data_IF_868928282174
#
_entry.id   IF_868928282174
#
_cell.length_a   1.000
_cell.length_b   1.000
_cell.length_c   1.000
_cell.angle_alpha   90.00
_cell.angle_beta   90.00
_cell.angle_gamma   90.00
#
_symmetry.space_group_name_H-M   'P 1'
#
loop_
_entity.id
_entity.type
_entity.pdbx_description
1 polymer ?
#
# COMPACT_ATOMS: atom_id res chain seq x y z
N UNK A 1 27.18 -0.78 12.63
CA UNK A 1 26.21 -0.54 11.20
C UNK A 1 26.45 1.03 11.72
N UNK A 2 27.57 1.67 11.17
CA UNK A 2 27.36 3.64 11.44
C UNK A 2 25.67 3.81 10.92
N UNK A 3 25.06 4.54 11.87
CA UNK A 3 24.22 5.26 11.70
C UNK A 3 24.70 6.54 10.25
N UNK A 4 24.62 6.42 9.10
CA UNK A 4 24.78 7.57 8.54
C UNK A 4 23.80 8.46 8.51
N UNK A 5 23.92 10.27 9.56
CA UNK A 5 22.85 10.51 10.15
C UNK A 5 23.15 11.80 8.39
N UNK A 6 21.69 10.99 7.53
CA UNK A 6 21.52 11.86 6.37
C UNK A 6 20.96 13.28 6.85
N UNK A 7 21.84 14.44 6.40
CA UNK A 7 21.40 15.78 6.39
C UNK A 7 20.22 16.19 5.87
N UNK A 8 19.47 16.95 6.04
CA UNK A 8 18.57 17.42 5.20
C UNK A 8 18.75 18.92 5.15
N UNK A 9 18.41 19.05 3.93
CA UNK A 9 18.46 21.03 3.47
C UNK A 9 17.26 21.62 3.88
N UNK A 10 16.81 22.38 3.67
CA UNK A 10 15.78 23.34 3.62
C UNK A 10 15.40 23.52 2.13
N UNK A 11 13.98 23.58 2.27
CA UNK A 11 13.29 23.06 0.70
C UNK A 11 13.70 21.49 0.34
N UNK A 12 14.48 20.81 0.82
CA UNK A 12 14.24 19.51 0.61
C UNK A 12 13.21 18.68 0.91
N UNK A 13 12.84 18.09 -0.16
CA UNK A 13 11.23 17.17 -0.45
C UNK A 13 11.58 15.92 0.39
N UNK A 14 11.28 15.31 1.56
CA UNK A 14 11.08 13.94 2.48
C UNK A 14 10.15 13.26 3.04
N UNK A 15 10.24 12.20 2.84
CA UNK A 15 8.98 11.04 3.41
C UNK A 15 9.20 11.17 5.03
N UNK A 16 8.35 11.03 5.38
CA UNK A 16 8.12 10.54 6.63
C UNK A 16 7.02 9.71 6.78
N UNK A 17 7.03 8.67 7.24
CA UNK A 17 6.29 7.28 7.21
C UNK A 17 5.01 7.29 7.73
N UNK A 18 4.84 8.05 9.06
CA UNK A 18 3.60 8.68 9.24
C UNK A 18 2.73 9.54 8.40
N UNK A 19 3.09 10.13 7.98
CA UNK A 19 2.84 11.43 7.52
C UNK A 19 2.84 11.55 5.93
N UNK A 20 3.62 10.99 4.86
CA UNK A 20 3.97 11.01 3.61
C UNK A 20 5.19 11.71 3.25
N UNK A 21 5.11 12.57 2.30
CA UNK A 21 5.80 13.55 1.35
C UNK A 21 5.69 14.65 2.23
N UNK A 22 6.41 15.15 2.82
CA UNK A 22 6.49 16.70 3.04
C UNK A 22 7.75 17.18 3.05
N UNK A 23 8.07 18.92 3.32
CA UNK A 23 9.60 19.97 2.98
C UNK A 23 9.92 20.09 4.25
N UNK A 24 11.42 19.68 4.18
CA UNK A 24 12.02 20.55 5.14
C UNK A 24 11.85 22.08 5.11
N UNK A 25 10.87 22.75 5.99
CA UNK A 25 11.38 24.36 6.35
C UNK A 25 12.48 25.14 6.82
N UNK A 26 13.03 24.16 7.64
CA UNK A 26 14.43 24.34 8.72
C UNK A 26 14.69 23.31 9.68
N UNK A 27 15.79 24.30 10.27
CA UNK A 27 16.15 23.62 11.81
C UNK A 27 15.68 24.59 12.66
N UNK A 28 15.18 23.96 13.54
CA UNK A 28 14.93 25.18 15.28
C UNK A 28 15.19 24.61 15.95
N UNK A 29 15.83 25.33 17.38
CA UNK A 29 16.35 24.61 18.29
C UNK A 29 15.42 24.86 19.77
N UNK A 30 15.14 24.22 20.28
CA UNK A 30 14.29 23.83 21.50
C UNK A 30 15.09 23.31 22.60
N UNK A 31 15.00 23.84 23.65
CA UNK A 31 14.93 23.55 25.26
C UNK A 31 14.14 22.52 25.19
N UNK A 32 14.66 21.58 25.78
CA UNK A 32 14.11 20.10 26.86
C UNK A 32 14.86 19.57 27.40
N UNK A 33 14.41 19.72 28.64
CA UNK A 33 15.09 19.60 30.35
C UNK A 33 16.78 20.27 30.43
N UNK A 34 16.33 21.61 30.38
CA UNK A 34 17.50 22.36 29.72
C UNK A 34 19.20 21.99 29.27
N UNK A 35 18.96 21.08 28.28
CA UNK A 35 19.24 21.07 26.98
C UNK A 35 18.98 21.58 25.56
N UNK A 36 19.64 21.81 24.94
CA UNK A 36 19.54 22.69 23.75
C UNK A 36 19.68 21.43 22.52
N UNK A 37 18.31 20.89 21.97
CA UNK A 37 18.44 20.36 20.67
C UNK A 37 17.58 21.10 19.64
N UNK A 38 18.44 20.29 18.95
CA UNK A 38 18.17 20.51 17.18
C UNK A 38 16.92 19.74 16.55
N UNK A 39 16.07 20.56 15.76
CA UNK A 39 14.89 19.91 15.47
C UNK A 39 14.87 20.30 13.68
N UNK A 40 14.66 19.37 12.90
CA UNK A 40 14.03 19.52 11.49
C UNK A 40 12.43 19.51 12.02
N UNK A 41 11.94 21.33 10.95
CA UNK A 41 11.00 21.27 10.80
C UNK A 41 10.16 21.12 9.57
N UNK A 42 9.23 20.35 9.58
CA UNK A 42 8.21 19.50 8.31
C UNK A 42 7.06 20.03 8.25
N UNK A 43 7.14 20.80 7.08
CA UNK A 43 5.65 20.88 6.36
C UNK A 43 4.83 20.15 5.92
N UNK A 44 3.67 19.40 5.76
CA UNK A 44 3.22 18.70 5.19
C UNK A 44 1.69 19.44 4.97
N UNK A 45 1.93 20.44 3.53
CA UNK A 45 1.23 21.12 3.05
C UNK A 45 -0.96 20.88 3.18
N UNK A 46 -0.64 19.48 2.21
CA UNK A 46 -1.67 19.17 2.23
C UNK A 46 -2.97 18.59 3.25
N UNK A 47 -1.82 18.63 4.08
CA UNK A 47 -2.16 18.50 5.65
C UNK A 47 -2.75 19.85 6.81
N UNK A 48 -2.06 20.51 6.24
CA UNK A 48 -1.94 21.99 7.10
C UNK A 48 -1.41 21.63 8.36
N UNK A 49 0.06 21.21 8.17
CA UNK A 49 0.72 20.24 9.69
C UNK A 49 1.74 21.16 9.44
N UNK A 50 2.81 21.38 10.88
CA UNK A 50 3.81 21.23 10.93
C UNK A 50 4.65 20.26 12.17
N UNK A 51 5.64 19.55 12.00
CA UNK A 51 6.10 18.48 12.88
C UNK A 51 7.71 18.92 12.87
N UNK A 52 7.69 18.81 13.97
CA UNK A 52 9.71 18.57 14.73
C UNK A 52 10.02 17.47 14.75
N UNK A 53 11.02 17.24 13.74
CA UNK A 53 11.46 16.04 14.71
C UNK A 53 12.94 16.13 14.54
N UNK A 54 13.44 15.81 15.92
CA UNK A 54 14.74 15.36 16.41
C UNK A 54 16.11 15.08 15.49
N UNK A 55 16.89 16.28 15.06
CA UNK A 55 18.19 16.01 14.18
C UNK A 55 18.38 14.92 14.45
N UNK A 56 19.22 14.46 15.78
CA UNK A 56 19.49 13.17 16.29
C UNK A 56 19.37 11.87 15.78
N UNK A 57 17.74 12.11 15.60
CA UNK A 57 17.25 10.73 15.70
C UNK A 57 16.10 10.83 14.45
N UNK A 58 16.27 11.63 13.01
CA UNK A 58 15.48 11.97 12.22
C UNK A 58 15.26 10.40 11.03
N UNK A 59 16.70 9.73 10.97
CA UNK A 59 16.91 8.52 10.70
C UNK A 59 15.97 7.50 11.29
N UNK A 60 16.38 7.24 12.25
CA UNK A 60 15.46 6.05 13.23
C UNK A 60 14.42 6.15 13.15
N UNK A 61 13.94 7.33 13.40
CA UNK A 61 12.45 7.76 13.14
C UNK A 61 11.42 7.56 11.94
N UNK A 62 12.47 7.38 10.89
CA UNK A 62 11.90 6.92 9.53
C UNK A 62 11.95 7.83 8.23
N UNK A 63 12.69 9.18 8.90
CA UNK A 63 12.74 10.39 7.76
C UNK A 63 14.01 10.11 6.62
N UNK A 64 13.54 9.86 5.61
CA UNK A 64 14.15 9.63 4.48
C UNK A 64 13.85 10.49 3.34
N UNK A 65 15.34 10.55 1.96
CA UNK A 65 14.95 11.14 1.36
C UNK A 65 13.82 10.75 0.24
N UNK A 66 13.14 11.26 -0.55
CA UNK A 66 12.36 10.96 -1.98
C UNK A 66 13.20 9.51 -2.72
N UNK A 67 12.72 8.67 -3.40
CA UNK A 67 12.97 7.96 -4.36
C UNK A 67 13.75 8.73 -5.56
N UNK A 68 15.21 7.96 -5.79
CA UNK A 68 15.36 8.89 -6.95
C UNK A 68 14.96 7.90 -8.13
N UNK A 69 15.08 8.32 -9.76
CA UNK A 69 14.23 8.05 -10.58
C UNK A 69 14.75 6.50 -10.84
N UNK A 70 16.15 5.85 -9.97
CA UNK A 70 16.50 4.90 -10.60
C UNK A 70 15.71 3.43 -9.70
N UNK A 71 15.97 4.12 -8.34
CA UNK A 71 15.21 3.58 -7.40
C UNK A 71 13.27 3.11 -7.42
N UNK A 72 12.82 4.13 -8.55
CA UNK A 72 11.08 4.25 -9.11
C UNK A 72 11.24 3.19 -9.87
N UNK A 73 12.34 3.16 -10.80
CA UNK A 73 12.53 2.05 -11.92
C UNK A 73 12.75 0.84 -11.39
N UNK A 74 13.11 0.25 -10.18
CA UNK A 74 13.45 -0.83 -9.64
C UNK A 74 12.02 -1.10 -9.11
N UNK A 75 10.75 -0.02 -8.27
CA UNK A 75 9.96 -0.34 -8.00
C UNK A 75 9.13 -0.73 -8.71
N UNK A 76 9.10 -0.07 -9.91
CA UNK A 76 7.87 0.11 -10.97
C UNK A 76 8.42 -2.07 -11.64
N UNK A 77 9.26 -1.95 -12.25
CA UNK A 77 9.79 -3.30 -12.43
C UNK A 77 9.32 -4.60 -11.15
N UNK A 78 9.51 -3.87 -10.26
CA UNK A 78 9.47 -5.73 -9.26
C UNK A 78 8.02 -5.61 -9.23
N UNK A 79 6.95 -4.25 -9.43
CA UNK A 79 5.49 -4.46 -9.18
C UNK A 79 5.15 -4.73 -10.42
N UNK A 80 5.60 -5.10 -11.63
CA UNK A 80 5.22 -5.70 -13.10
C UNK A 80 5.78 -7.18 -12.67
N UNK A 81 6.57 -7.65 -12.38
CA UNK A 81 6.98 -8.46 -11.96
C UNK A 81 6.41 -9.97 -11.77
N UNK A 82 4.85 -9.47 -11.02
CA UNK A 82 3.57 -10.48 -10.25
C UNK A 82 4.80 -11.55 -9.26
N UNK A 83 4.86 -10.57 -8.34
CA UNK A 83 5.69 -11.02 -6.98
C UNK A 83 4.75 -12.21 -6.68
N UNK A 84 4.94 -13.11 -6.37
CA UNK A 84 4.59 -13.86 -5.25
C UNK A 84 4.01 -13.95 -3.18
N UNK A 85 2.91 -13.93 -3.28
CA UNK A 85 2.71 -13.31 -1.69
C UNK A 85 3.20 -13.95 -1.17
N UNK A 86 3.37 -14.17 0.35
CA UNK A 86 4.02 -14.69 1.21
C UNK A 86 3.22 -15.94 1.46
N UNK A 87 3.47 -16.86 1.90
CA UNK A 87 2.89 -17.80 2.36
C UNK A 87 1.64 -17.45 3.75
N UNK A 88 0.65 -18.08 3.62
CA UNK A 88 -0.71 -17.91 4.94
C UNK A 88 -0.07 -18.18 6.14
N UNK A 89 0.68 -19.14 6.55
CA UNK A 89 1.33 -19.74 7.95
C UNK A 89 2.29 -18.56 8.75
N UNK A 90 2.75 -17.71 7.19
CA UNK A 90 3.67 -16.61 7.95
C UNK A 90 2.77 -15.04 8.25
N UNK A 91 1.39 -15.12 8.57
CA UNK A 91 1.01 -14.15 8.38
C UNK A 91 0.72 -12.88 9.77
N UNK A 92 1.06 -13.80 10.65
CA UNK A 92 1.50 -12.51 11.84
C UNK A 92 2.51 -12.30 12.17
N UNK A 93 3.85 -12.97 11.45
CA UNK A 93 4.89 -12.58 11.53
C UNK A 93 5.18 -11.38 10.71
N UNK A 94 4.67 -11.35 9.09
CA UNK A 94 4.35 -10.71 8.32
C UNK A 94 3.53 -9.04 8.59
N UNK A 95 2.98 -9.34 9.27
CA UNK A 95 2.42 -8.15 10.08
C UNK A 95 3.51 -7.68 10.65
N UNK A 96 3.57 -7.98 12.17
CA UNK A 96 4.32 -7.15 13.04
C UNK A 96 6.06 -7.02 11.90
N UNK A 97 6.75 -7.61 11.02
CA UNK A 97 7.48 -7.05 10.41
C UNK A 97 6.86 -5.58 8.86
N UNK A 98 6.16 -5.84 8.78
CA UNK A 98 5.03 -5.12 7.74
C UNK A 98 4.92 -3.49 8.55
N UNK A 99 4.06 -3.25 9.96
CA UNK A 99 4.26 -1.62 10.71
C UNK A 99 5.69 -1.46 10.99
N UNK A 100 6.75 -2.66 11.43
CA UNK A 100 8.29 -1.94 11.43
C UNK A 100 8.76 -1.08 10.01
N UNK A 101 8.56 -1.98 8.67
CA UNK A 101 8.95 -1.67 7.38
C UNK A 101 8.06 -0.10 7.06
N UNK A 102 6.67 -0.19 7.16
CA UNK A 102 6.27 1.52 7.33
C UNK A 102 6.56 2.32 7.86
N UNK A 103 7.53 2.58 8.90
CA UNK A 103 8.21 3.09 9.87
C UNK A 103 9.63 3.90 9.15
N UNK A 104 10.49 3.12 8.78
CA UNK A 104 11.41 3.15 8.05
C UNK A 104 11.94 2.33 6.85
N UNK A 105 11.34 1.26 5.88
CA UNK A 105 11.50 1.00 5.24
C UNK A 105 12.11 1.37 4.30
N UNK A 106 12.70 0.87 3.33
CA UNK A 106 13.18 1.16 1.52
C UNK A 106 12.02 0.97 0.88
N UNK A 107 12.11 1.93 -0.54
CA UNK A 107 10.92 2.15 -1.34
C UNK A 107 10.45 0.88 -1.74
N UNK A 108 11.88 -0.45 -2.05
CA UNK A 108 11.15 -1.73 -2.56
C UNK A 108 10.20 -2.32 -1.37
N UNK A 109 10.67 -2.13 -0.12
CA UNK A 109 9.87 -2.87 0.75
C UNK A 109 8.28 -2.36 0.94
N UNK A 110 8.33 -1.30 0.96
CA UNK A 110 7.21 -0.56 0.51
C UNK A 110 6.44 -1.21 -0.30
N UNK A 111 6.58 -1.20 -2.10
CA UNK A 111 6.22 -1.76 -2.44
C UNK A 111 5.63 -3.36 -2.70
N UNK A 112 6.46 -4.19 -1.85
CA UNK A 112 6.49 -5.43 -1.49
C UNK A 112 5.03 -5.32 -0.71
N UNK A 113 5.19 -4.29 0.26
CA UNK A 113 3.58 -4.71 1.16
C UNK A 113 2.36 -4.26 0.22
N UNK A 114 2.65 -3.19 -0.31
CA UNK A 114 1.66 -2.73 -1.54
C UNK A 114 0.84 -4.17 -2.32
N UNK A 115 1.98 -4.70 -3.11
CA UNK A 115 1.72 -5.98 -3.93
C UNK A 115 0.68 -7.29 -2.76
N UNK A 116 1.29 -7.45 -1.57
CA UNK A 116 0.49 -8.14 -0.96
C UNK A 116 -0.60 -8.10 -0.55
N UNK A 117 -0.81 -6.79 -0.20
CA UNK A 117 -2.39 -6.41 -0.01
C UNK A 117 -3.31 -5.99 -0.83
N UNK A 118 -2.62 -5.64 -2.50
CA UNK A 118 -3.17 -5.91 -3.65
C UNK A 118 -3.78 -7.25 -3.98
N UNK A 119 -2.84 -8.19 -3.79
CA UNK A 119 -3.32 -10.02 -4.01
C UNK A 119 -3.96 -9.87 -3.25
N UNK A 120 -3.79 -10.07 -1.63
CA UNK A 120 -4.98 -10.31 -1.07
C UNK A 120 -6.15 -9.52 -1.06
N UNK A 121 -6.91 -8.60 -1.01
CA UNK A 121 -7.68 -8.02 -1.14
C UNK A 121 -8.46 -8.86 -2.90
N UNK A 122 -7.43 -9.27 -4.19
CA UNK A 122 -8.54 -9.24 -4.73
C UNK A 122 -8.58 -11.41 -4.40
N UNK A 123 -8.01 -12.13 -3.51
CA UNK A 123 -8.13 -13.41 -3.59
C UNK A 123 -9.32 -13.29 -2.34
N UNK A 124 -9.39 -12.96 -1.11
CA UNK A 124 -10.73 -12.72 0.15
C UNK A 124 -10.64 -11.51 0.58
N UNK A 125 -10.58 -10.21 0.32
CA UNK A 125 -10.46 -9.12 0.47
C UNK A 125 -9.82 -8.80 2.03
N UNK A 126 -9.57 -7.78 2.10
CA UNK A 126 -9.13 -7.02 3.62
C UNK A 126 -9.65 -6.41 4.20
N UNK A 127 -8.90 -6.95 5.82
CA UNK A 127 -9.43 -6.53 6.84
C UNK A 127 -9.59 -4.86 7.04
N UNK A 128 -10.36 -4.62 8.37
CA UNK A 128 -9.98 -2.80 8.05
C UNK A 128 -8.79 -2.25 7.74
N UNK A 129 -8.49 -2.71 9.03
CA UNK A 129 -6.46 -2.74 9.45
C UNK A 129 -5.80 -2.92 8.16
N UNK A 130 -5.72 -3.47 7.49
CA UNK A 130 -5.39 -4.03 6.27
C UNK A 130 -5.42 -3.15 4.83
N UNK A 131 -6.80 -2.99 4.71
CA UNK A 131 -7.01 -1.35 4.02
C UNK A 131 -6.82 -0.16 4.12
N UNK A 132 -6.67 -0.10 5.49
CA UNK A 132 -5.74 1.19 5.77
C UNK A 132 -4.51 1.26 5.62
N UNK A 133 -3.98 0.19 5.80
CA UNK A 133 -2.20 0.28 5.78
C UNK A 133 -2.08 0.24 3.90
N UNK A 134 -2.88 -0.43 3.13
CA UNK A 134 -3.07 -0.93 1.63
C UNK A 134 -3.00 0.98 1.05
N UNK A 135 -3.99 1.56 1.63
CA UNK A 135 -4.12 3.10 1.18
C UNK A 135 -3.17 4.05 1.74
N UNK A 136 -2.45 3.75 2.90
CA UNK A 136 -1.28 4.41 3.29
C UNK A 136 -0.32 4.04 2.42
N UNK A 137 0.17 3.04 2.08
CA UNK A 137 1.28 2.48 1.20
C UNK A 137 0.97 3.74 -0.29
N UNK A 138 -0.28 3.09 -1.13
CA UNK A 138 -0.49 3.71 -2.20
C UNK A 138 -0.52 4.90 -2.33
N UNK A 139 -0.50 6.18 -1.04
CA UNK A 139 -0.26 7.37 -1.26
C UNK A 139 0.74 7.62 -1.04
N UNK A 140 1.83 6.88 -0.41
CA UNK A 140 3.36 6.93 -0.17
C UNK A 140 4.09 6.82 -1.55
N UNK A 141 3.51 5.46 -2.34
CA UNK A 141 4.29 5.27 -3.62
C UNK A 141 3.59 6.45 -4.64
N UNK A 142 2.49 6.48 -4.45
CA UNK A 142 1.85 7.59 -5.57
C UNK A 142 2.71 9.08 -5.32
N UNK A 143 2.81 9.78 -4.28
CA UNK A 143 3.26 10.78 -4.14
C UNK A 143 4.87 10.43 -3.76
N UNK A 144 5.72 9.78 -4.19
CA UNK A 144 7.21 9.69 -4.29
C UNK A 144 7.48 9.43 -5.85
N UNK A 145 6.79 8.86 -6.53
CA UNK A 145 6.90 8.39 -8.46
C UNK A 145 6.48 9.64 -8.92
N UNK A 146 5.33 10.52 -8.28
CA UNK A 146 4.95 11.57 -9.06
C UNK A 146 6.40 12.94 -8.91
N UNK A 147 7.35 12.37 -7.85
CA UNK A 147 8.02 13.49 -7.17
C UNK A 147 9.19 13.44 -8.14
N UNK A 148 9.64 12.26 -7.94
CA UNK A 148 10.63 11.42 -8.72
C UNK A 148 10.96 11.59 -9.99
N UNK A 149 9.58 11.94 -10.67
CA UNK A 149 9.35 11.59 -12.19
C UNK A 149 9.04 12.90 -12.64
N UNK A 150 9.00 13.55 -11.61
CA UNK A 150 8.25 14.94 -12.07
C UNK A 150 6.42 15.38 -12.92
N UNK A 151 5.85 14.25 -12.69
CA UNK A 151 4.49 14.36 -12.97
C UNK A 151 3.68 14.29 -12.35
N UNK A 152 2.45 14.49 -12.32
CA UNK A 152 1.18 14.75 -11.88
C UNK A 152 0.78 12.85 -10.78
N UNK A 153 0.05 13.77 -10.11
CA UNK A 153 -0.46 11.95 -8.76
C UNK A 153 -1.47 11.46 -9.51
N UNK A 154 -2.07 12.08 -11.12
CA UNK A 154 -2.82 11.03 -11.16
C UNK A 154 -1.67 10.32 -12.22
N UNK A 155 -1.19 11.03 -13.05
CA UNK A 155 0.03 10.10 -13.92
C UNK A 155 0.54 9.02 -13.31
N UNK A 156 1.20 9.15 -12.19
CA UNK A 156 1.59 8.26 -11.04
C UNK A 156 0.78 7.56 -10.63
N UNK A 157 0.00 7.29 -10.14
CA UNK A 157 -1.64 6.81 -9.77
C UNK A 157 -1.31 5.58 -11.25
N UNK A 158 -2.09 6.01 -12.21
CA UNK A 158 -1.74 5.39 -13.40
C UNK A 158 -0.91 4.32 -13.70
N UNK A 159 0.23 4.77 -13.24
CA UNK A 159 1.70 4.13 -13.39
C UNK A 159 1.81 2.63 -12.77
N UNK A 160 1.06 3.18 -11.24
CA UNK A 160 0.90 2.29 -10.14
C UNK A 160 0.17 1.06 -10.23
N UNK A 161 -1.17 1.53 -10.93
CA UNK A 161 -2.63 0.68 -11.41
C UNK A 161 -1.99 -0.52 -12.65
N UNK A 162 -1.32 -0.07 -14.09
CA UNK A 162 -1.12 -0.95 -14.59
C UNK A 162 0.24 -1.49 -14.47
N UNK A 163 1.38 -1.62 -13.48
CA UNK A 163 2.13 -2.06 -12.87
C UNK A 163 1.33 -3.47 -11.82
N UNK A 164 0.71 -3.10 -11.01
CA UNK A 164 0.22 -4.21 -10.29
C UNK A 164 -1.21 -4.72 -11.22
N UNK A 165 -1.57 -4.07 -11.66
CA UNK A 165 -2.73 -5.11 -12.99
C UNK A 165 -2.01 -6.03 -13.77
N UNK A 166 -0.46 -5.44 -14.38
CA UNK A 166 0.12 -6.83 -15.35
C UNK A 166 0.41 -7.95 -14.64
N UNK A 167 0.80 -7.54 -13.14
CA UNK A 167 1.12 -8.39 -12.10
C UNK A 167 0.16 -9.59 -11.84
N UNK A 168 -0.89 -9.29 -12.00
CA UNK A 168 -2.08 -10.67 -11.82
C UNK A 168 -2.17 -11.62 -12.82
N UNK A 169 -1.85 -12.71 -11.73
CA UNK A 169 -2.13 -14.09 -12.97
C UNK A 169 -3.09 -13.63 -13.43
N UNK A 170 -3.12 -13.90 -14.77
CA UNK A 170 -4.45 -14.05 -15.82
C UNK A 170 -5.49 -15.67 -15.34
N UNK A 171 -5.72 -15.08 -14.32
CA UNK A 171 -6.91 -16.87 -14.12
C UNK A 171 -7.75 -16.27 -15.65
N UNK A 172 -7.62 -17.16 -16.51
CA UNK A 172 -8.68 -18.02 -17.52
C UNK A 172 -9.44 -18.73 -17.07
N UNK A 173 -10.61 -17.93 -16.62
CA UNK A 173 -11.81 -18.43 -16.60
C UNK A 173 -12.85 -18.54 -17.55
N UNK A 174 -12.48 -18.99 -18.29
CA UNK A 174 -13.11 -19.10 -19.58
C UNK A 174 -14.82 -19.22 -19.25
N UNK A 175 -15.09 -18.07 -19.85
CA UNK A 175 -16.83 -17.85 -20.11
C UNK A 175 -17.43 -19.35 -20.85
N UNK A 176 -17.75 -20.09 -19.99
CA UNK A 176 -18.25 -21.25 -20.90
C UNK A 176 -19.95 -20.64 -20.66
N UNK A 177 -20.52 -20.21 -21.31
CA UNK A 177 -22.29 -20.27 -21.48
C UNK A 177 -22.58 -21.10 -22.58
N UNK A 178 -22.99 -22.45 -21.87
CA UNK A 178 -23.39 -23.62 -22.11
C UNK A 178 -25.14 -23.01 -22.35
N UNK A 179 -24.97 -22.95 -24.02
CA UNK A 179 -25.81 -22.51 -24.28
C UNK A 179 -27.19 -23.78 -24.34
N UNK A 180 -28.06 -24.32 -23.51
CA UNK A 180 -28.96 -25.91 -23.14
C UNK A 180 -29.84 -25.70 -23.55
N UNK A 181 -30.33 -26.07 -25.39
CA UNK A 181 -31.65 -25.57 -25.60
C UNK A 181 -32.83 -27.02 -24.82
N UNK A 182 -33.95 -26.27 -24.52
CA UNK A 182 -34.78 -26.73 -23.93
C UNK A 182 -35.43 -27.99 -25.16
N UNK A 183 -35.71 -29.49 -24.68
CA UNK A 183 -36.87 -29.65 -25.87
C UNK A 183 -37.76 -30.39 -24.84
N UNK A 184 -38.91 -30.50 -24.86
CA UNK A 184 -39.90 -30.56 -23.60
C UNK A 184 -40.41 -32.36 -24.34
N UNK A 185 -40.85 -32.87 -23.27
CA UNK A 185 -42.10 -33.81 -23.58
C UNK A 185 -42.85 -33.51 -22.32
N UNK A 186 -44.08 -33.64 -23.15
CA UNK A 186 -45.28 -34.09 -21.48
C UNK A 186 -45.76 -35.42 -21.45
N UNK A 187 -46.32 -35.83 -19.96
CA UNK A 187 -47.32 -36.74 -19.94
C UNK A 187 -47.80 -36.68 -18.67
N UNK A 188 -48.94 -36.16 -18.63
CA UNK A 188 -49.62 -36.33 -17.55
C UNK A 188 -50.65 -37.96 -17.28
N UNK A 189 -50.77 -37.92 -15.85
CA UNK A 189 -51.84 -38.76 -15.35
C UNK A 189 -51.27 -38.90 -13.74
N UNK A 190 -52.50 -38.47 -12.68
CA UNK A 190 -54.04 -39.23 -13.19
C UNK A 190 -53.77 -40.22 -12.01
N UNK A 191 -54.82 -39.69 -10.92
CA UNK A 191 -55.16 -40.50 -9.95
C UNK A 191 -54.90 -40.41 -8.48
N UNK A 192 -55.39 -39.72 -7.28
CA UNK A 192 -56.75 -39.73 -7.23
C UNK A 192 -57.20 -40.32 -5.89
N UNK A 193 -57.67 -39.84 -4.73
CA UNK A 193 -58.52 -40.56 -3.61
C UNK A 193 -57.33 -41.07 -2.27
N UNK A 194 -57.28 -40.88 -1.07
CA UNK A 194 -58.76 -40.14 -0.27
C UNK A 194 -58.59 -40.36 1.13
N UNK A 195 -58.58 -39.96 1.98
CA UNK A 195 -59.99 -39.94 3.07
C UNK A 195 -58.31 -40.72 4.44
N UNK A 196 -58.58 -39.64 5.53
CA UNK A 196 -59.44 -39.48 6.40
C UNK A 196 -59.25 -39.64 8.17
N UNK A 197 -59.16 -38.40 8.94
CA UNK A 197 -59.71 -38.56 10.25
C UNK A 197 -58.26 -39.10 10.74
N UNK A 198 -58.27 -38.66 11.96
CA UNK A 198 -58.66 -37.60 13.00
C UNK A 198 -58.49 -37.78 14.56
N UNK A 199 -58.21 -37.47 15.20
CA UNK A 199 -58.86 -36.78 16.59
C UNK A 199 -57.62 -35.93 17.39
#
# INVERSE_FOLDING_TARGET
MEIINEVFEAGEKVIYPQFGLGTISGVTQKQVNGTSHSFYRLEFPLKQMEILVPVKRASENGLRRVMSSEEVEEVLKFLSSAPTPPKPQQWHRWRKKTLEQLKSGPPLEIAKIYCHLNTLESKKGLSFTERKILLQVERMLISEIAVAKEISEEKAESFLAKCASNGKPKNSRGNGIGNGKNAGNGKANGGAKGRSNGT
#
